data_IF_512218521249
#
_entry.id   IF_512218521249
#
_cell.length_a   1.000
_cell.length_b   1.000
_cell.length_c   1.000
_cell.angle_alpha   90.00
_cell.angle_beta   90.00
_cell.angle_gamma   90.00
#
_symmetry.space_group_name_H-M   'P 1'
#
loop_
_entity.id
_entity.type
_entity.pdbx_description
1 polymer ?
#
# COMPACT_ATOMS: atom_id res chain seq x y z
N UNK A 1 -25.49 26.17 -22.61
CA UNK A 1 -24.95 25.52 -23.99
C UNK A 1 -23.28 25.72 -23.46
N UNK A 2 -22.54 26.30 -22.46
CA UNK A 2 -21.33 25.82 -22.17
C UNK A 2 -21.28 24.37 -21.61
N UNK A 3 -22.20 24.20 -20.63
CA UNK A 3 -21.75 22.98 -20.03
C UNK A 3 -22.12 21.58 -21.36
N UNK A 4 -23.52 21.97 -22.09
CA UNK A 4 -23.49 21.03 -23.27
C UNK A 4 -22.43 20.81 -23.92
N UNK A 5 -21.96 21.86 -24.52
CA UNK A 5 -20.36 21.74 -25.02
C UNK A 5 -19.07 20.63 -24.59
N UNK A 6 -19.41 21.52 -22.86
CA UNK A 6 -18.21 20.31 -21.99
C UNK A 6 -18.26 18.90 -21.86
N UNK A 7 -19.94 18.62 -22.19
CA UNK A 7 -20.18 17.00 -22.15
C UNK A 7 -19.91 15.98 -23.55
N UNK A 8 -19.78 17.30 -24.65
CA UNK A 8 -19.88 16.80 -26.04
C UNK A 8 -18.35 16.51 -26.21
N UNK A 9 -17.61 17.33 -25.44
CA UNK A 9 -16.30 17.37 -25.39
C UNK A 9 -15.71 16.17 -24.95
N UNK A 10 -16.28 15.56 -23.30
CA UNK A 10 -15.46 14.87 -22.82
C UNK A 10 -16.38 13.38 -23.39
N UNK A 11 -17.30 13.34 -24.24
CA UNK A 11 -17.48 11.76 -24.82
C UNK A 11 -16.48 12.16 -25.73
N UNK A 12 -16.17 12.76 -26.30
CA UNK A 12 -15.30 12.88 -27.69
C UNK A 12 -14.16 12.65 -27.39
N UNK A 13 -13.92 13.10 -26.25
CA UNK A 13 -12.54 12.71 -25.77
C UNK A 13 -12.31 11.24 -25.06
N UNK A 14 -13.34 10.98 -24.51
CA UNK A 14 -13.10 9.45 -24.00
C UNK A 14 -13.20 8.33 -25.55
N UNK A 15 -14.29 8.74 -26.01
CA UNK A 15 -14.33 7.50 -27.76
C UNK A 15 -12.68 7.86 -28.78
N UNK A 16 -12.53 9.05 -28.35
CA UNK A 16 -10.65 8.79 -29.22
C UNK A 16 -9.88 8.10 -28.19
N UNK A 17 -9.44 8.14 -26.63
CA UNK A 17 -8.98 7.29 -25.80
C UNK A 17 -9.11 5.76 -26.14
N UNK A 18 -10.66 5.70 -26.48
CA UNK A 18 -10.74 3.92 -26.47
C UNK A 18 -10.45 3.37 -28.11
N UNK A 19 -10.26 4.52 -29.10
CA UNK A 19 -9.99 4.11 -30.10
C UNK A 19 -8.20 4.21 -29.88
N UNK A 20 -7.65 4.55 -29.33
CA UNK A 20 -6.69 4.79 -29.53
C UNK A 20 -5.87 3.34 -28.48
N UNK A 21 -6.53 2.99 -27.17
CA UNK A 21 -6.34 1.52 -26.85
C UNK A 21 -6.67 0.61 -27.51
N UNK A 22 -7.44 0.38 -28.51
CA UNK A 22 -7.87 -0.95 -29.43
C UNK A 22 -6.57 -0.67 -30.19
N UNK A 23 -6.16 0.50 -31.09
CA UNK A 23 -4.93 -0.02 -31.71
C UNK A 23 -3.96 -0.21 -30.89
N UNK A 24 -3.52 0.06 -29.61
CA UNK A 24 -2.34 0.05 -29.11
C UNK A 24 -2.40 -1.35 -29.28
N UNK A 25 -3.82 -2.37 -28.40
CA UNK A 25 -3.62 -3.62 -27.87
C UNK A 25 -3.50 -4.21 -29.48
N UNK A 26 -3.44 -3.73 -30.50
CA UNK A 26 -3.14 -4.71 -31.76
C UNK A 26 -1.98 -4.67 -31.78
N UNK A 27 -1.07 -3.70 -31.91
CA UNK A 27 0.41 -3.19 -32.35
C UNK A 27 1.42 -4.21 -31.41
N UNK A 28 0.65 -4.46 -30.01
CA UNK A 28 1.82 -4.94 -29.25
C UNK A 28 3.58 -5.07 -29.11
N UNK A 29 3.22 -3.11 -29.22
CA UNK A 29 4.65 -2.61 -28.58
C UNK A 29 4.65 -2.30 -27.19
N UNK A 30 5.59 -3.71 -26.95
CA UNK A 30 5.50 -3.53 -25.23
C UNK A 30 6.36 -2.30 -24.80
N UNK A 31 6.82 -0.98 -25.21
CA UNK A 31 7.44 -0.16 -24.50
C UNK A 31 6.72 1.14 -24.53
N UNK A 32 4.98 1.24 -24.88
CA UNK A 32 4.51 2.26 -24.47
C UNK A 32 3.11 2.22 -23.93
N UNK A 33 2.96 0.86 -22.93
CA UNK A 33 1.91 0.75 -22.34
C UNK A 33 1.50 2.22 -20.94
N UNK A 34 3.02 2.94 -20.76
CA UNK A 34 2.58 3.69 -19.84
C UNK A 34 2.22 5.07 -19.77
N UNK A 35 1.91 5.85 -21.55
CA UNK A 35 1.45 7.00 -21.16
C UNK A 35 -0.33 6.69 -21.62
N UNK A 36 -0.83 5.80 -22.41
CA UNK A 36 -2.23 5.56 -22.14
C UNK A 36 -2.86 5.33 -21.06
N UNK A 37 -2.22 4.47 -20.29
CA UNK A 37 -3.16 4.16 -18.56
C UNK A 37 -3.20 5.80 -17.98
N UNK A 38 -2.40 6.71 -18.20
CA UNK A 38 -2.58 7.83 -17.14
C UNK A 38 -3.79 8.16 -17.86
N UNK A 39 -3.66 8.53 -18.96
CA UNK A 39 -5.04 8.85 -20.04
C UNK A 39 -6.74 8.96 -19.61
N UNK A 40 -6.59 7.36 -19.56
CA UNK A 40 -7.36 7.00 -19.04
C UNK A 40 -8.52 7.04 -17.92
N UNK A 41 -7.34 7.59 -16.69
CA UNK A 41 -7.62 7.89 -15.37
C UNK A 41 -7.86 8.79 -14.84
N UNK A 42 -7.15 9.83 -15.63
CA UNK A 42 -7.74 11.55 -15.49
C UNK A 42 -9.12 11.49 -15.67
N UNK A 43 -9.44 11.20 -16.70
CA UNK A 43 -10.84 11.26 -17.55
C UNK A 43 -11.65 11.61 -16.36
N UNK A 44 -12.32 10.37 -15.58
CA UNK A 44 -13.12 10.33 -15.08
C UNK A 44 -12.94 11.13 -13.66
N UNK A 45 -12.24 11.71 -13.32
CA UNK A 45 -11.31 12.20 -12.38
C UNK A 45 -11.86 13.92 -12.56
N UNK A 46 -11.65 14.17 -13.98
CA UNK A 46 -12.14 15.55 -13.90
C UNK A 46 -13.65 15.87 -14.40
N UNK A 47 -13.98 14.34 -14.95
CA UNK A 47 -15.82 14.09 -14.71
C UNK A 47 -16.78 14.46 -13.37
N UNK A 48 -16.29 14.07 -12.44
CA UNK A 48 -16.23 14.22 -11.05
C UNK A 48 -16.52 15.53 -10.70
N UNK A 49 -15.14 16.11 -10.81
CA UNK A 49 -14.73 17.42 -10.50
C UNK A 49 -15.63 18.65 -11.22
N UNK A 50 -16.25 18.44 -12.68
CA UNK A 50 -17.41 18.72 -13.20
C UNK A 50 -18.62 19.11 -12.51
N UNK A 51 -18.50 17.89 -12.12
CA UNK A 51 -19.96 17.36 -11.68
C UNK A 51 -20.52 18.65 -10.16
N UNK A 52 -19.47 18.15 -8.92
CA UNK A 52 -19.16 19.08 -7.79
C UNK A 52 -19.17 20.71 -7.87
N UNK A 53 -18.55 21.06 -9.41
CA UNK A 53 -18.63 21.97 -9.31
C UNK A 53 -20.26 22.39 -10.07
N UNK A 54 -20.85 21.73 -10.66
CA UNK A 54 -21.91 22.31 -11.27
C UNK A 54 -22.94 22.40 -9.49
N UNK A 55 -23.07 21.72 -8.31
CA UNK A 55 -23.95 21.41 -7.53
C UNK A 55 -23.61 22.79 -6.60
N UNK A 56 -22.57 22.99 -6.63
CA UNK A 56 -21.86 24.20 -5.63
C UNK A 56 -22.37 25.82 -6.04
N UNK A 57 -23.89 25.87 -6.02
CA UNK A 57 -24.40 27.39 -5.83
C UNK A 57 -25.41 27.22 -5.71
N UNK A 58 -25.81 27.17 -3.95
CA UNK A 58 -26.80 27.15 -3.47
C UNK A 58 -27.05 27.08 -2.06
N UNK A 59 -26.72 27.75 -1.07
CA UNK A 59 -26.89 27.80 0.68
C UNK A 59 -27.03 26.48 1.49
N UNK A 60 -26.40 26.52 2.52
CA UNK A 60 -26.32 27.24 3.84
C UNK A 60 -27.35 27.01 4.61
N UNK A 61 -26.72 25.98 5.68
CA UNK A 61 -27.12 26.12 7.15
C UNK A 61 -28.48 25.52 7.72
N UNK A 62 -28.66 24.90 8.09
CA UNK A 62 -28.79 24.72 10.67
C UNK A 62 -28.70 23.52 10.86
N UNK A 63 -28.16 23.42 11.88
CA UNK A 63 -28.23 22.39 13.06
C UNK A 63 -29.86 22.13 13.91
N UNK A 64 -29.52 20.79 14.54
CA UNK A 64 -30.09 20.92 16.25
C UNK A 64 -31.00 19.67 16.27
N UNK A 65 -30.61 18.69 17.03
CA UNK A 65 -31.49 17.98 18.45
C UNK A 65 -32.82 17.38 18.00
N UNK A 66 -32.84 15.98 18.50
CA UNK A 66 -33.40 15.04 18.85
C UNK A 66 -34.48 15.23 19.96
N UNK A 67 -35.75 15.05 20.05
CA UNK A 67 -35.77 13.99 20.81
C UNK A 67 -37.00 12.53 20.41
N UNK A 68 -36.89 11.21 20.60
CA UNK A 68 -37.63 10.82 21.86
C UNK A 68 -38.40 9.48 20.93
N UNK A 69 -38.07 8.38 22.50
CA UNK A 69 -38.19 6.51 22.06
C UNK A 69 -39.61 6.50 21.48
N UNK A 70 -39.32 5.18 20.97
CA UNK A 70 -40.25 3.92 21.56
C UNK A 70 -39.83 2.54 21.03
N UNK A 71 -39.39 1.49 21.91
CA UNK A 71 -39.96 0.00 21.79
C UNK A 71 -40.20 -0.86 20.15
N UNK A 72 -39.93 -2.00 19.85
CA UNK A 72 -39.81 -3.02 20.69
C UNK A 72 -39.31 -4.07 19.57
N UNK A 73 -38.04 -5.27 20.11
CA UNK A 73 -38.17 -6.33 19.59
C UNK A 73 -38.30 -7.02 18.09
N UNK A 74 -37.32 -7.86 17.95
CA UNK A 74 -37.24 -9.22 17.66
C UNK A 74 -35.70 -10.10 17.23
N UNK A 75 -35.23 -10.52 18.49
CA UNK A 75 -34.41 -11.50 18.20
C UNK A 75 -34.38 -12.48 17.05
N UNK A 76 -32.89 -12.56 16.38
CA UNK A 76 -32.17 -14.43 16.20
C UNK A 76 -30.94 -14.43 15.81
N UNK A 77 -29.91 -15.22 15.77
CA UNK A 77 -28.76 -14.81 16.53
C UNK A 77 -27.74 -15.32 15.05
N UNK A 78 -27.07 -14.77 14.73
CA UNK A 78 -25.63 -15.31 13.71
C UNK A 78 -24.51 -14.68 14.18
N UNK A 79 -23.32 -15.73 14.53
CA UNK A 79 -21.94 -15.10 14.17
C UNK A 79 -21.20 -14.64 15.02
N UNK A 80 -20.22 -15.34 15.84
CA UNK A 80 -18.97 -14.77 16.58
C UNK A 80 -18.41 -13.42 15.82
N UNK A 81 -19.09 -12.17 15.14
CA UNK A 81 -17.82 -11.26 15.05
C UNK A 81 -16.89 -10.87 16.30
N UNK A 82 -16.32 -11.68 16.10
CA UNK A 82 -14.56 -11.29 16.85
C UNK A 82 -14.45 -10.04 16.68
N UNK A 83 -14.81 -9.19 17.74
CA UNK A 83 -14.69 -7.93 17.80
C UNK A 83 -13.11 -7.34 17.87
N UNK A 84 -12.42 -6.82 16.19
CA UNK A 84 -11.60 -5.71 16.03
C UNK A 84 -12.02 -4.59 16.59
N UNK A 85 -12.51 -4.99 18.11
CA UNK A 85 -12.89 -3.37 18.47
C UNK A 85 -11.84 -3.25 19.93
N UNK A 86 -10.88 -1.94 19.72
CA UNK A 86 -10.27 -1.50 20.59
C UNK A 86 -8.45 -1.90 20.64
N UNK A 87 -7.65 -1.72 19.54
CA UNK A 87 -6.28 -1.29 19.90
C UNK A 87 -6.24 0.10 19.33
N UNK A 88 -5.94 0.67 20.97
CA UNK A 88 -5.99 2.07 21.05
C UNK A 88 -4.87 2.48 21.16
N UNK A 89 -3.60 1.72 21.46
CA UNK A 89 -2.14 2.29 21.54
C UNK A 89 -1.24 1.20 20.43
N UNK A 90 -0.51 2.33 20.25
CA UNK A 90 0.68 2.00 19.32
C UNK A 90 1.57 0.54 19.89
N UNK A 91 1.91 0.11 20.87
CA UNK A 91 2.02 -1.16 21.73
C UNK A 91 1.47 -2.23 21.26
N UNK A 92 0.05 -2.41 21.22
CA UNK A 92 -0.99 -3.12 20.86
C UNK A 92 -1.05 -3.74 19.89
N UNK A 93 -0.85 -2.68 19.11
CA UNK A 93 -0.38 -2.60 17.49
C UNK A 93 0.47 -3.30 17.15
N UNK A 94 2.05 -3.39 17.46
CA UNK A 94 3.33 -3.76 17.54
C UNK A 94 2.59 -5.36 17.91
N UNK A 95 1.97 -5.02 18.86
CA UNK A 95 2.38 -6.55 19.35
C UNK A 95 1.60 -7.91 19.13
N UNK A 96 0.43 -7.35 17.80
CA UNK A 96 -0.32 -7.92 17.07
C UNK A 96 0.29 -8.38 15.49
N UNK A 97 1.43 -7.32 14.90
CA UNK A 97 2.15 -6.92 14.00
C UNK A 97 3.21 -8.17 14.16
N UNK A 98 3.44 -8.37 15.39
CA UNK A 98 4.58 -9.69 15.42
C UNK A 98 4.09 -10.50 15.65
N UNK A 99 2.89 -10.89 16.61
CA UNK A 99 1.85 -12.18 16.36
C UNK A 99 1.87 -12.57 15.42
N UNK A 100 1.13 -11.85 14.70
CA UNK A 100 0.64 -12.35 12.81
C UNK A 100 1.88 -12.43 11.74
N UNK A 101 3.06 -12.54 12.55
CA UNK A 101 4.17 -12.20 11.36
C UNK A 101 5.06 -13.64 11.25
N UNK A 102 5.01 -14.22 10.04
CA UNK A 102 5.86 -15.29 9.48
C UNK A 102 6.90 -15.50 9.76
N UNK A 103 7.74 -16.37 9.72
CA UNK A 103 9.59 -16.35 9.86
C UNK A 103 9.92 -16.88 7.81
N UNK A 104 10.16 -15.55 7.39
CA UNK A 104 10.18 -15.66 5.96
C UNK A 104 11.43 -16.53 5.40
N UNK A 105 11.44 -17.44 4.54
CA UNK A 105 12.59 -18.16 3.74
C UNK A 105 12.72 -17.13 2.70
N UNK A 106 14.38 -16.62 2.15
CA UNK A 106 14.56 -15.83 1.31
C UNK A 106 14.49 -16.37 -0.20
N UNK A 107 14.71 -17.63 -0.55
CA UNK A 107 14.17 -18.76 -1.78
C UNK A 107 12.73 -18.22 -1.61
N UNK A 108 11.75 -18.11 -0.88
CA UNK A 108 10.21 -18.14 -0.97
C UNK A 108 10.39 -17.11 -1.87
N UNK A 109 10.48 -15.92 -0.33
CA UNK A 109 10.54 -14.25 -1.45
C UNK A 109 10.93 -13.99 -2.98
N UNK A 110 12.03 -14.85 -2.83
CA UNK A 110 12.60 -14.38 -4.32
C UNK A 110 11.89 -15.33 -5.29
N UNK A 111 11.85 -16.36 -4.98
CA UNK A 111 10.51 -16.94 -6.06
C UNK A 111 9.01 -16.28 -6.50
N UNK A 112 9.12 -15.29 -5.79
CA UNK A 112 7.54 -14.87 -5.45
C UNK A 112 6.68 -15.47 -4.90
N UNK A 113 6.05 -16.25 -3.55
CA UNK A 113 5.99 -17.08 -3.37
C UNK A 113 4.96 -16.75 -2.20
N UNK A 114 5.29 -15.42 -1.84
CA UNK A 114 4.96 -14.65 -0.35
C UNK A 114 4.04 -13.52 -1.24
N UNK A 115 3.02 -12.76 -0.39
CA UNK A 115 2.16 -11.71 -0.84
C UNK A 115 2.59 -10.98 -0.87
N UNK A 116 2.14 -9.94 -1.31
CA UNK A 116 2.65 -7.97 -1.04
C UNK A 116 2.00 -7.29 -0.06
N UNK A 117 1.54 -8.13 1.09
CA UNK A 117 0.58 -7.76 1.76
C UNK A 117 0.68 -8.70 3.52
N UNK A 118 1.46 -9.72 2.94
CA UNK A 118 1.67 -10.62 4.12
C UNK A 118 2.61 -9.69 5.14
N UNK A 119 2.24 -10.26 6.43
CA UNK A 119 3.41 -9.87 7.43
C UNK A 119 4.36 -10.89 7.93
N UNK A 120 5.58 -10.28 7.84
CA UNK A 120 6.50 -11.31 7.42
C UNK A 120 7.41 -10.63 8.67
N UNK A 121 8.51 -11.86 9.35
CA UNK A 121 9.80 -11.32 10.04
C UNK A 121 11.05 -11.83 9.71
N UNK A 122 12.36 -11.43 9.39
CA UNK A 122 13.33 -11.73 9.12
C UNK A 122 14.48 -11.42 10.42
N UNK A 123 15.18 -12.29 9.99
CA UNK A 123 16.45 -12.31 11.27
C UNK A 123 17.98 -11.70 10.51
N UNK A 124 18.40 -11.22 10.95
CA UNK A 124 19.83 -10.91 9.84
C UNK A 124 20.71 -9.47 10.59
N UNK A 125 21.71 -8.92 10.11
CA UNK A 125 23.18 -8.64 10.00
C UNK A 125 23.17 -7.41 9.11
N UNK A 126 23.07 -6.59 9.92
CA UNK A 126 22.98 -4.93 9.10
C UNK A 126 24.49 -4.99 7.95
N UNK A 127 24.74 -5.25 6.58
CA UNK A 127 25.81 -5.49 5.90
C UNK A 127 25.89 -3.91 5.65
N UNK A 128 25.29 -3.41 4.71
CA UNK A 128 25.57 -1.67 4.58
C UNK A 128 24.00 -0.89 4.54
N UNK A 129 24.66 0.50 4.58
CA UNK A 129 23.31 0.99 4.66
C UNK A 129 23.00 1.91 3.31
N UNK A 130 22.12 2.23 2.87
CA UNK A 130 21.94 2.51 1.79
C UNK A 130 20.89 4.09 1.51
N UNK A 131 21.60 5.18 1.36
CA UNK A 131 21.02 6.72 1.49
C UNK A 131 20.61 6.88 2.65
N UNK A 132 21.84 6.87 3.59
CA UNK A 132 21.78 6.99 5.24
C UNK A 132 21.02 8.31 5.17
N UNK A 133 20.55 9.42 4.34
CA UNK A 133 20.39 11.03 4.84
C UNK A 133 18.89 11.03 4.50
N UNK A 134 17.84 9.84 3.88
CA UNK A 134 16.90 10.43 3.65
C UNK A 134 15.92 9.77 5.07
N UNK A 135 14.36 10.12 4.68
CA UNK A 135 13.43 10.32 6.38
C UNK A 135 13.85 8.99 6.39
N UNK A 136 13.35 8.30 5.58
CA UNK A 136 13.23 6.77 5.68
C UNK A 136 14.37 5.95 5.30
N UNK A 137 15.62 5.48 5.67
CA UNK A 137 16.78 5.22 5.64
C UNK A 137 16.59 3.98 4.86
N UNK A 138 17.31 3.42 3.93
CA UNK A 138 17.34 1.73 3.15
C UNK A 138 18.54 1.12 3.90
N UNK A 139 18.76 0.05 4.26
CA UNK A 139 20.02 -0.95 4.16
C UNK A 139 19.68 -2.00 4.26
N UNK A 140 21.01 -2.62 3.39
CA UNK A 140 20.98 -4.29 3.42
C UNK A 140 20.97 -5.05 4.51
N UNK A 141 19.91 -5.90 4.41
CA UNK A 141 19.75 -7.23 5.73
C UNK A 141 20.31 -8.30 5.09
N UNK A 142 21.73 -9.16 5.68
CA UNK A 142 22.26 -10.37 5.46
C UNK A 142 21.85 -11.32 6.47
N UNK A 143 21.07 -12.15 5.58
CA UNK A 143 20.01 -13.49 6.74
C UNK A 143 20.87 -14.70 6.59
N UNK A 144 20.38 -15.67 7.60
CA UNK A 144 21.26 -17.35 7.54
C UNK A 144 19.91 -17.81 7.50
N UNK A 145 19.85 -18.56 6.30
CA UNK A 145 18.57 -19.34 6.04
C UNK A 145 18.89 -20.61 6.70
N UNK A 146 17.92 -21.28 6.86
CA UNK A 146 17.49 -22.89 6.97
C UNK A 146 18.81 -23.67 6.32
N UNK A 147 19.04 -23.56 5.05
CA UNK A 147 19.68 -24.36 4.01
C UNK A 147 21.19 -24.09 3.96
N UNK A 148 21.54 -22.82 4.76
CA UNK A 148 23.34 -22.35 5.17
C UNK A 148 23.49 -21.66 4.02
N UNK A 149 22.51 -20.92 3.36
CA UNK A 149 22.71 -20.17 2.54
C UNK A 149 22.27 -18.45 2.86
N UNK A 150 23.06 -17.82 2.02
CA UNK A 150 22.80 -16.50 2.87
C UNK A 150 22.13 -15.70 1.97
N UNK A 151 20.63 -15.22 2.74
CA UNK A 151 19.61 -14.19 2.24
C UNK A 151 20.24 -12.73 1.87
N UNK A 152 19.33 -11.84 1.72
CA UNK A 152 19.62 -10.79 1.15
C UNK A 152 18.75 -10.12 0.79
N UNK A 153 18.14 -8.93 2.41
CA UNK A 153 16.79 -8.07 1.77
C UNK A 153 17.06 -6.75 1.95
N UNK A 154 16.48 -5.80 1.18
CA UNK A 154 16.71 -4.21 1.23
C UNK A 154 15.58 -4.11 2.09
N UNK A 155 15.58 -3.63 3.60
CA UNK A 155 15.05 -2.97 4.94
C UNK A 155 14.73 -1.58 4.12
N UNK A 156 13.89 -1.31 3.96
CA UNK A 156 12.93 0.23 3.94
C UNK A 156 12.39 0.47 5.34
N UNK A 157 13.18 1.27 6.51
CA UNK A 157 13.16 1.59 7.75
C UNK A 157 12.28 2.40 7.53
N UNK A 158 10.97 2.18 7.72
CA UNK A 158 9.32 3.45 8.13
C UNK A 158 9.54 3.60 9.70
N UNK A 159 10.77 3.88 10.69
CA UNK A 159 10.75 4.61 11.63
C UNK A 159 11.38 5.71 11.66
N UNK A 160 11.05 6.52 12.79
CA UNK A 160 11.83 7.85 12.82
C UNK A 160 12.94 7.84 14.13
N UNK A 161 13.02 6.46 14.15
CA UNK A 161 13.99 6.30 15.30
C UNK A 161 15.40 5.80 15.49
N UNK A 162 16.14 6.34 14.49
CA UNK A 162 17.45 6.41 14.45
C UNK A 162 18.06 5.52 13.58
N UNK A 163 19.17 5.26 13.21
CA UNK A 163 19.24 4.63 12.41
C UNK A 163 20.34 3.51 12.70
N UNK A 164 20.31 2.44 12.33
CA UNK A 164 21.16 1.19 12.63
C UNK A 164 22.52 1.15 12.49
N UNK A 165 23.46 0.51 13.01
CA UNK A 165 24.73 0.66 12.73
C UNK A 165 25.21 -0.82 11.87
N UNK A 166 26.01 -0.61 11.04
CA UNK A 166 26.97 -1.76 10.15
C UNK A 166 27.14 -2.94 11.07
N UNK A 167 27.06 -4.07 10.68
CA UNK A 167 27.09 -5.43 11.90
C UNK A 167 26.36 -4.77 12.97
N UNK A 168 24.95 -4.26 13.32
CA UNK A 168 24.02 -4.39 14.24
C UNK A 168 23.10 -5.84 13.91
N UNK A 169 22.90 -6.88 14.91
CA UNK A 169 21.60 -7.63 14.38
C UNK A 169 20.55 -7.05 14.72
N UNK A 170 19.67 -7.58 13.60
CA UNK A 170 18.03 -7.16 14.03
C UNK A 170 17.68 -8.39 13.39
N UNK A 171 16.29 -7.96 14.18
CA UNK A 171 14.87 -8.61 13.97
C UNK A 171 13.92 -7.55 13.15
N UNK A 172 13.36 -7.64 11.85
CA UNK A 172 12.81 -6.81 11.39
C UNK A 172 11.09 -7.39 11.01
N UNK A 173 10.71 -6.84 11.49
CA UNK A 173 8.92 -7.32 11.50
C UNK A 173 8.38 -5.82 10.28
N UNK A 174 7.99 -6.59 9.20
CA UNK A 174 7.60 -5.72 8.34
C UNK A 174 6.46 -6.84 6.93
N UNK A 175 6.45 -5.63 5.77
CA UNK A 175 5.71 -6.66 4.50
C UNK A 175 6.24 -6.40 3.47
N UNK A 176 6.18 -7.44 2.54
CA UNK A 176 6.99 -7.95 1.49
C UNK A 176 6.63 -6.90 0.67
N UNK A 177 7.31 -5.84 -0.30
CA UNK A 177 7.22 -4.77 -1.15
C UNK A 177 7.92 -5.19 -2.42
N UNK A 178 7.98 -6.26 -2.87
CA UNK A 178 8.53 -6.37 -4.22
C UNK A 178 9.89 -6.77 -4.29
N UNK A 179 10.71 -6.62 -5.25
CA UNK A 179 12.17 -6.17 -5.38
C UNK A 179 12.70 -5.18 -6.06
N UNK A 180 13.89 -4.89 -5.24
CA UNK A 180 15.03 -3.54 -6.08
C UNK A 180 14.65 -3.84 -7.25
N UNK A 181 14.61 -2.64 -8.14
CA UNK A 181 14.79 -2.89 -9.96
C UNK A 181 15.61 -3.07 -10.27
N UNK A 182 17.00 -3.02 -9.86
CA UNK A 182 18.78 -3.04 -10.66
C UNK A 182 19.00 -4.47 -9.83
N UNK A 183 18.88 -4.67 -8.60
CA UNK A 183 19.50 -6.40 -8.09
C UNK A 183 18.94 -7.02 -8.05
N UNK A 184 17.30 -7.10 -8.03
CA UNK A 184 16.59 -8.10 -7.83
C UNK A 184 16.23 -8.50 -6.48
N UNK A 185 16.99 -7.81 -5.32
CA UNK A 185 16.80 -8.42 -4.12
C UNK A 185 15.04 -7.89 -3.01
N UNK A 186 15.02 -8.91 -2.93
CA UNK A 186 13.53 -8.64 -2.28
C UNK A 186 13.59 -7.92 -1.33
N UNK A 187 12.68 -6.57 -1.15
CA UNK A 187 12.36 -5.55 -0.39
C UNK A 187 11.09 -5.75 0.74
N UNK A 188 11.81 -5.16 1.70
CA UNK A 188 10.86 -5.26 2.94
C UNK A 188 10.66 -3.67 3.47
N UNK A 189 9.10 -3.18 4.01
CA UNK A 189 8.86 -2.43 4.45
C UNK A 189 8.56 -2.78 5.83
N UNK A 190 10.04 -2.12 6.78
CA UNK A 190 10.36 -2.42 8.27
C UNK A 190 9.32 -1.71 9.06
N UNK A 191 8.50 -2.08 9.79
CA UNK A 191 7.89 -1.53 10.95
C UNK A 191 7.95 -1.47 12.16
N UNK A 192 8.12 -2.21 12.40
CA UNK A 192 9.16 -2.64 13.74
C UNK A 192 10.48 -2.95 13.78
N UNK A 193 11.89 -2.66 14.12
CA UNK A 193 12.75 -3.77 14.45
C UNK A 193 13.64 -3.69 15.49
N UNK A 194 13.65 -4.56 15.81
CA UNK A 194 14.30 -4.78 17.61
C UNK A 194 16.00 -5.32 17.18
N UNK A 195 17.18 -4.90 18.03
CA UNK A 195 18.07 -4.76 18.33
C UNK A 195 18.26 -6.10 19.03
N UNK A 196 19.18 -7.39 18.50
CA UNK A 196 19.52 -8.55 19.47
C UNK A 196 20.31 -8.43 20.11
#
# INVERSE_FOLDING_TARGET
MFATLLILLSILLFLAGIGLLITFAILKKKAWIWISSGMVVVAPILLVIGIVTAFTDGEEVTKQSEPTATEVSEEEPAGEEESIDELTTQDELDEQLKEKSIEVDYEKVKLGEVSSDENLYVDGTVAMIKDPNESFPKYYLNTEESDGSTGWYLIWDMRMNGLPEEDDQLRVYGSYDGKEEETGIPMLIGKIIEKQ
#
